data_IF_629885190009
#
_entry.id   IF_629885190009
#
_cell.length_a   1.000
_cell.length_b   1.000
_cell.length_c   1.000
_cell.angle_alpha   90.00
_cell.angle_beta   90.00
_cell.angle_gamma   90.00
#
_symmetry.space_group_name_H-M   'P 1'
#
loop_
_entity.id
_entity.type
_entity.pdbx_description
1 polymer ?
#
# COMPACT_ATOMS: atom_id res chain seq x y z
N UNK A 1 -9.85 1.58 15.81
CA UNK A 1 -10.32 0.70 15.13
C UNK A 1 -10.62 -0.50 16.15
N UNK A 2 -9.81 -1.70 16.42
CA UNK A 2 -10.39 -3.16 17.00
C UNK A 2 -10.81 -2.50 18.56
N UNK A 3 -10.81 -1.56 19.29
CA UNK A 3 -11.65 -1.73 20.11
C UNK A 3 -12.91 -1.11 19.90
N UNK A 4 -13.07 -0.33 18.79
CA UNK A 4 -14.60 -0.04 18.42
C UNK A 4 -14.98 -1.34 18.35
N UNK A 5 -14.84 -2.04 17.37
CA UNK A 5 -15.50 -3.50 17.05
C UNK A 5 -15.81 -4.16 17.86
N UNK A 6 -14.49 -4.35 18.87
CA UNK A 6 -15.24 -5.52 19.84
C UNK A 6 -16.51 -4.15 20.55
N UNK A 7 -16.19 -3.52 21.45
CA UNK A 7 -17.41 -2.83 21.84
C UNK A 7 -18.48 -3.10 21.20
N UNK A 8 -18.83 -2.97 19.64
CA UNK A 8 -19.87 -2.49 18.88
C UNK A 8 -20.45 -3.63 18.84
N UNK A 9 -20.05 -5.26 18.52
CA UNK A 9 -20.22 -6.31 18.09
C UNK A 9 -20.26 -7.29 19.53
N UNK A 10 -19.44 -7.26 20.33
CA UNK A 10 -19.63 -7.84 21.97
C UNK A 10 -18.44 -9.35 21.38
N UNK A 11 -18.13 -9.38 20.76
CA UNK A 11 -16.93 -10.23 20.40
C UNK A 11 -16.12 -10.51 21.50
N UNK A 12 -15.93 -11.14 21.30
CA UNK A 12 -13.85 -11.37 22.73
C UNK A 12 -13.04 -11.48 21.68
N UNK A 13 -12.38 -11.91 20.76
CA UNK A 13 -11.69 -11.68 19.84
C UNK A 13 -12.07 -11.94 18.68
N UNK A 14 -11.10 -11.77 17.12
CA UNK A 14 -11.64 -11.66 15.80
C UNK A 14 -10.66 -12.55 15.04
N UNK A 15 -10.64 -12.29 13.88
CA UNK A 15 -9.65 -13.00 12.82
C UNK A 15 -9.19 -12.06 12.05
N UNK A 16 -7.37 -11.35 12.02
CA UNK A 16 -7.68 -10.17 11.15
C UNK A 16 -6.85 -10.84 9.53
N UNK A 17 -7.25 -10.25 8.38
CA UNK A 17 -6.82 -10.60 7.31
C UNK A 17 -6.16 -9.73 6.81
N UNK A 18 -5.23 -9.30 6.80
CA UNK A 18 -4.24 -8.19 6.29
C UNK A 18 -3.64 -8.47 5.04
N UNK A 19 -3.55 -7.31 4.34
CA UNK A 19 -2.75 -7.46 2.78
C UNK A 19 -1.41 -5.86 2.81
N UNK A 20 -0.45 -6.59 2.38
CA UNK A 20 0.59 -5.63 2.18
C UNK A 20 1.02 -4.52 3.47
N UNK A 21 0.33 -3.57 3.48
CA UNK A 21 0.82 -2.49 4.50
C UNK A 21 -0.20 -2.79 5.67
N UNK A 22 -1.58 -3.29 5.45
CA UNK A 22 -2.38 -3.92 6.51
C UNK A 22 -1.66 -5.08 7.27
N UNK A 23 -0.75 -5.68 7.00
CA UNK A 23 0.37 -6.45 7.58
C UNK A 23 0.94 -6.35 8.37
N UNK A 24 1.73 -5.14 8.14
CA UNK A 24 2.35 -4.02 8.69
C UNK A 24 1.84 -3.57 10.08
N UNK A 25 0.79 -2.94 10.01
CA UNK A 25 -0.18 -2.35 10.85
C UNK A 25 -0.36 -3.27 11.92
N UNK A 26 -0.92 -4.64 11.68
CA UNK A 26 -1.20 -5.86 12.99
C UNK A 26 -0.06 -5.75 13.46
N UNK A 27 0.77 -6.87 12.69
CA UNK A 27 2.59 -6.95 13.51
C UNK A 27 2.70 -6.05 14.45
N UNK A 28 2.94 -4.26 13.86
CA UNK A 28 3.27 -3.67 14.87
C UNK A 28 2.40 -3.35 16.18
N UNK A 29 1.05 -3.20 15.73
CA UNK A 29 -0.24 -3.34 16.71
C UNK A 29 0.33 -4.69 17.77
N UNK A 30 0.53 -5.60 17.36
CA UNK A 30 0.72 -6.79 18.29
C UNK A 30 2.29 -6.94 18.75
N UNK A 31 2.70 -6.36 18.34
CA UNK A 31 4.46 -6.12 19.20
C UNK A 31 4.00 -4.91 20.12
N UNK A 32 3.94 -3.80 19.55
CA UNK A 32 3.75 -2.65 20.58
C UNK A 32 2.53 -2.68 21.43
N UNK A 33 1.71 -3.28 21.65
CA UNK A 33 -0.07 -3.63 22.28
C UNK A 33 0.01 -4.99 23.02
N UNK A 34 0.81 -5.85 23.75
CA UNK A 34 0.67 -7.20 23.95
C UNK A 34 -0.87 -7.52 24.30
N UNK A 35 -1.70 -6.56 24.74
CA UNK A 35 -2.73 -6.99 25.35
C UNK A 35 -3.96 -7.47 24.22
N UNK A 36 -3.15 -6.87 23.04
CA UNK A 36 -4.13 -7.16 21.86
C UNK A 36 -3.81 -8.42 21.20
N UNK A 37 -2.77 -9.15 21.66
CA UNK A 37 -2.54 -10.79 21.32
C UNK A 37 -3.54 -11.61 21.75
N UNK A 38 -4.14 -11.28 22.64
CA UNK A 38 -5.34 -12.18 23.69
C UNK A 38 -6.65 -12.33 22.41
N UNK A 39 -6.61 -10.69 21.65
CA UNK A 39 -8.16 -10.46 21.10
C UNK A 39 -7.99 -10.80 19.39
N UNK A 40 -6.97 -10.84 19.18
CA UNK A 40 -6.80 -11.67 17.84
C UNK A 40 -6.09 -12.92 17.60
N UNK A 41 -7.62 -13.75 17.33
CA UNK A 41 -7.37 -15.28 17.50
C UNK A 41 -6.80 -16.07 15.98
N UNK A 42 -6.50 -15.54 15.06
CA UNK A 42 -5.45 -15.72 14.12
C UNK A 42 -5.07 -14.51 12.61
N UNK A 43 -4.06 -14.25 12.75
CA UNK A 43 -3.80 -13.15 11.92
C UNK A 43 -3.43 -13.61 10.39
N UNK A 44 -3.89 -13.78 9.34
CA UNK A 44 -3.85 -14.23 7.72
C UNK A 44 -2.79 -12.91 7.17
N UNK A 45 -1.81 -13.19 6.77
CA UNK A 45 -1.33 -12.00 6.08
C UNK A 45 -0.75 -12.54 4.72
N UNK A 46 -1.60 -11.69 3.81
CA UNK A 46 -1.31 -11.85 2.09
C UNK A 46 0.03 -10.94 1.67
N UNK A 47 0.71 -11.06 1.23
CA UNK A 47 1.94 -10.30 0.91
C UNK A 47 2.32 -9.80 2.15
N UNK A 48 3.22 -10.28 3.44
CA UNK A 48 3.23 -9.08 4.76
C UNK A 48 4.59 -8.06 4.27
N UNK A 49 4.66 -6.46 4.20
CA UNK A 49 5.11 -5.99 3.94
C UNK A 49 6.08 -5.12 5.35
N UNK A 50 6.52 -6.82 6.22
CA UNK A 50 7.20 -6.42 7.19
C UNK A 50 8.79 -6.32 7.29
N UNK A 51 9.50 -7.64 6.63
CA UNK A 51 10.97 -7.39 6.82
C UNK A 51 11.74 -7.42 5.07
N UNK A 52 12.07 -6.30 4.59
CA UNK A 52 12.53 -6.32 3.07
C UNK A 52 13.98 -6.80 3.10
N UNK A 53 13.97 -8.03 3.55
CA UNK A 53 15.19 -8.60 3.48
C UNK A 53 15.75 -9.40 1.40
N UNK A 54 14.74 -9.10 1.18
CA UNK A 54 15.17 -9.40 -0.66
C UNK A 54 13.77 -8.38 -1.55
N UNK A 55 14.20 -7.62 -1.73
CA UNK A 55 13.21 -6.23 -2.68
C UNK A 55 13.56 -6.94 -4.32
N UNK A 56 12.28 -6.37 -4.82
CA UNK A 56 11.58 -6.44 -6.34
C UNK A 56 13.12 -5.66 -7.05
N UNK A 57 13.82 -5.35 -7.90
CA UNK A 57 14.61 -4.75 -8.65
C UNK A 57 13.29 -3.69 -9.03
N UNK A 58 12.06 -3.92 -9.74
CA UNK A 58 10.87 -2.83 -9.81
C UNK A 58 10.20 -2.19 -9.02
N UNK A 59 10.25 -2.96 -7.32
CA UNK A 59 10.30 -1.97 -6.17
C UNK A 59 11.40 -1.04 -6.20
N UNK A 60 12.98 -1.30 -5.80
CA UNK A 60 14.00 -1.00 -5.79
C UNK A 60 14.07 0.12 -6.92
N UNK A 61 13.85 0.08 -8.05
CA UNK A 61 13.55 1.46 -8.76
C UNK A 61 12.22 2.52 -8.50
N UNK A 62 11.41 2.14 -7.58
CA UNK A 62 10.48 3.01 -7.51
C UNK A 62 10.67 3.44 -6.04
N UNK A 63 11.81 2.87 -5.60
CA UNK A 63 12.03 3.06 -3.95
C UNK A 63 13.29 4.14 -3.98
N UNK A 64 14.26 4.08 -5.56
CA UNK A 64 15.11 5.35 -5.85
C UNK A 64 14.64 6.50 -6.16
N UNK A 65 12.90 6.70 -6.46
CA UNK A 65 12.63 7.73 -7.22
C UNK A 65 11.94 8.27 -5.80
N UNK A 66 11.53 7.96 -4.64
CA UNK A 66 10.90 8.07 -3.46
C UNK A 66 11.64 9.60 -3.12
N UNK A 67 12.72 9.90 -3.07
CA UNK A 67 13.50 11.27 -2.54
C UNK A 67 13.34 12.00 -3.47
N UNK A 68 13.63 11.50 -4.70
CA UNK A 68 12.93 13.36 -5.71
C UNK A 68 11.26 13.63 -5.67
N UNK A 69 10.78 12.25 -5.16
CA UNK A 69 9.43 13.20 -5.20
C UNK A 69 8.92 13.36 -4.17
N UNK A 70 9.58 13.24 -2.99
CA UNK A 70 9.33 13.85 -1.52
C UNK A 70 10.03 14.85 -1.65
N UNK A 71 10.83 15.44 -2.87
CA UNK A 71 11.30 16.75 -2.24
C UNK A 71 10.08 17.54 -3.38
N UNK A 72 10.10 17.31 -4.35
CA UNK A 72 9.00 17.77 -5.21
C UNK A 72 7.55 18.32 -4.71
N UNK A 73 7.27 17.48 -3.74
CA UNK A 73 6.09 17.37 -2.74
C UNK A 73 5.92 18.58 -1.54
N UNK A 74 7.21 18.48 -1.20
CA UNK A 74 7.60 19.23 -0.35
C UNK A 74 7.81 20.98 -0.54
N UNK A 75 8.42 20.88 -1.35
CA UNK A 75 8.58 22.09 -2.34
C UNK A 75 6.84 23.19 -2.72
N UNK A 76 6.04 22.23 -2.99
CA UNK A 76 4.56 22.36 -3.19
C UNK A 76 3.48 22.08 -1.91
N UNK A 77 4.23 22.36 -0.67
CA UNK A 77 3.43 21.89 0.63
C UNK A 77 2.33 20.76 0.48
N UNK A 78 2.79 19.32 -0.49
CA UNK A 78 2.04 18.51 -0.34
C UNK A 78 2.01 17.15 0.49
N UNK A 79 1.16 16.70 1.26
CA UNK A 79 1.52 16.04 2.40
C UNK A 79 1.22 14.80 2.30
N UNK A 80 0.16 14.60 0.93
CA UNK A 80 -0.56 13.11 0.80
C UNK A 80 0.27 13.04 -0.42
N UNK A 81 0.24 11.20 -0.69
CA UNK A 81 0.60 10.76 -1.82
C UNK A 81 -0.70 10.19 -2.38
N UNK A 82 -0.43 10.12 -3.92
CA UNK A 82 -1.58 9.51 -4.33
C UNK A 82 -2.97 10.07 -3.71
N UNK A 83 -3.56 10.82 -3.77
CA UNK A 83 -4.95 11.35 -3.25
C UNK A 83 -6.25 11.20 -4.47
N UNK A 84 -7.00 10.44 -3.79
CA UNK A 84 -8.38 10.44 -4.36
C UNK A 84 -9.00 11.80 -4.47
N UNK A 85 -9.45 11.84 -5.65
CA UNK A 85 -9.56 13.36 -5.77
C UNK A 85 -10.66 13.06 -7.39
N UNK A 86 -11.81 13.54 -8.02
CA UNK A 86 -12.68 13.89 -8.96
C UNK A 86 -11.61 13.93 -10.13
N UNK A 87 -10.61 14.84 -10.27
CA UNK A 87 -9.61 14.96 -11.10
C UNK A 87 -8.52 13.71 -11.41
N UNK A 88 -8.57 13.59 -10.35
CA UNK A 88 -7.12 11.92 -10.26
C UNK A 88 -8.12 10.64 -10.85
N UNK A 89 -9.49 10.26 -10.23
CA UNK A 89 -9.77 9.41 -10.88
C UNK A 89 -10.49 9.31 -12.15
N UNK A 90 -10.81 10.74 -12.51
CA UNK A 90 -11.17 11.08 -14.20
C UNK A 90 -10.15 10.56 -14.92
N UNK A 91 -8.81 11.31 -14.76
CA UNK A 91 -7.77 11.19 -15.48
C UNK A 91 -7.17 9.69 -15.49
N UNK A 92 -7.09 9.13 -14.37
CA UNK A 92 -6.90 7.77 -14.14
C UNK A 92 -7.79 6.77 -15.27
N UNK A 93 -9.09 7.05 -15.28
CA UNK A 93 -9.99 6.38 -15.99
C UNK A 93 -10.10 6.63 -17.63
N UNK A 94 -9.45 7.96 -17.79
CA UNK A 94 -9.44 8.26 -19.29
C UNK A 94 -8.06 7.56 -19.20
N UNK A 95 -7.09 7.33 -19.16
CA UNK A 95 -5.40 7.26 -19.57
C UNK A 95 -5.74 5.42 -19.77
N UNK A 96 -6.30 4.70 -18.41
CA UNK A 96 -5.99 3.32 -18.07
C UNK A 96 -7.22 2.84 -18.88
N UNK A 97 -8.03 3.23 -19.78
CA UNK A 97 -8.70 2.74 -20.23
C UNK A 97 -9.14 1.63 -21.26
N UNK A 98 -10.06 0.34 -21.53
CA UNK A 98 -9.75 -0.42 -21.97
C UNK A 98 -9.12 -0.30 -23.82
N UNK A 99 -8.43 -0.48 -24.22
CA UNK A 99 -7.55 -0.46 -25.09
C UNK A 99 -7.45 0.83 -25.63
N UNK A 100 -6.90 1.97 -24.48
CA UNK A 100 -6.91 3.10 -24.79
C UNK A 100 -4.91 2.98 -25.25
N UNK A 101 -4.18 3.69 -26.14
CA UNK A 101 -2.58 3.58 -26.51
C UNK A 101 -2.14 3.76 -25.34
N UNK A 102 -2.41 4.65 -24.07
CA UNK A 102 -2.07 4.86 -22.72
C UNK A 102 -1.89 3.72 -21.79
N UNK A 103 -3.15 2.66 -22.35
CA UNK A 103 -3.19 1.79 -20.84
C UNK A 103 -1.79 1.17 -20.27
N UNK A 104 -0.72 0.91 -21.56
CA UNK A 104 0.33 0.15 -21.33
C UNK A 104 1.17 0.91 -20.28
N UNK A 105 1.13 2.47 -20.01
CA UNK A 105 1.69 3.29 -19.08
C UNK A 105 1.36 2.92 -17.88
N UNK A 106 -0.40 2.67 -17.33
CA UNK A 106 -0.58 2.43 -16.36
C UNK A 106 -0.40 0.83 -16.04
N UNK A 107 -0.09 0.05 -16.60
CA UNK A 107 0.43 -1.57 -16.43
C UNK A 107 1.99 -1.29 -15.88
N UNK A 108 2.38 -0.48 -16.93
CA UNK A 108 3.86 -0.11 -16.34
C UNK A 108 3.99 0.09 -14.52
N UNK A 109 3.50 1.26 -14.42
CA UNK A 109 3.50 1.79 -13.53
C UNK A 109 2.57 0.67 -12.08
N UNK A 110 2.04 0.36 -12.43
CA UNK A 110 1.20 -0.66 -11.40
C UNK A 110 2.33 -1.82 -10.98
N UNK A 111 2.88 -2.31 -12.08
CA UNK A 111 4.11 -3.35 -11.97
C UNK A 111 5.31 -2.75 -11.32
N UNK A 112 5.53 -1.49 -11.61
CA UNK A 112 7.04 -1.13 -10.71
C UNK A 112 6.53 -0.98 -9.20
N UNK A 113 5.42 -0.85 -8.96
CA UNK A 113 4.53 -0.80 -7.44
C UNK A 113 4.42 -2.09 -6.97
N UNK A 114 3.92 -2.94 -7.41
CA UNK A 114 2.81 -4.38 -6.65
C UNK A 114 3.97 -4.84 -7.51
N UNK A 115 4.73 -5.26 -8.21
CA UNK A 115 5.42 -6.33 -9.13
C UNK A 115 4.38 -6.83 -10.63
N UNK A 116 5.41 -7.27 -11.01
CA UNK A 116 4.74 -7.64 -12.52
C UNK A 116 4.23 -9.02 -12.55
N UNK A 117 3.13 -9.56 -13.07
CA UNK A 117 2.46 -10.60 -13.53
C UNK A 117 1.36 -10.42 -14.62
N UNK A 118 1.67 -10.12 -15.75
CA UNK A 118 0.41 -10.09 -16.64
C UNK A 118 -0.30 -11.13 -16.88
N UNK A 119 0.36 -12.45 -16.82
CA UNK A 119 -0.99 -13.92 -17.08
C UNK A 119 -2.23 -12.78 -15.89
N UNK A 120 -1.88 -12.83 -14.68
CA UNK A 120 -3.08 -12.97 -13.14
C UNK A 120 -3.88 -11.38 -13.86
N UNK A 121 -3.68 -10.50 -14.14
CA UNK A 121 -4.01 -8.47 -14.75
C UNK A 121 -4.59 -9.05 -15.49
N UNK A 122 -6.58 -8.70 -14.96
CA UNK A 122 -7.38 -8.72 -15.95
C UNK A 122 -7.21 -7.38 -16.42
N UNK A 123 -6.81 -6.90 -17.40
CA UNK A 123 -6.46 -5.73 -18.08
C UNK A 123 -8.09 -4.98 -18.32
N UNK A 124 -9.14 -5.12 -18.85
CA UNK A 124 -10.30 -4.84 -19.33
C UNK A 124 -10.91 -4.62 -17.65
N UNK A 125 -10.53 -4.82 -16.46
CA UNK A 125 -10.98 -4.46 -15.35
C UNK A 125 -10.21 -3.83 -15.03
N UNK A 126 -8.83 -2.61 -15.25
CA UNK A 126 -7.96 -2.11 -14.90
C UNK A 126 -8.62 -0.47 -14.89
N UNK A 127 -9.74 -0.07 -15.73
CA UNK A 127 -9.88 1.24 -15.37
C UNK A 127 -10.58 1.34 -14.01
N UNK A 128 -11.56 0.33 -13.79
CA UNK A 128 -12.47 0.26 -12.73
C UNK A 128 -11.65 0.77 -10.85
N UNK A 129 -11.06 -0.63 -11.07
CA UNK A 129 -9.64 -0.90 -10.28
C UNK A 129 -8.98 0.73 -9.57
N UNK A 130 -8.72 0.99 -10.59
CA UNK A 130 -7.54 2.71 -10.57
C UNK A 130 -8.59 3.95 -10.26
N UNK A 131 -9.94 3.59 -10.40
CA UNK A 131 -10.87 4.33 -9.81
C UNK A 131 -11.10 4.22 -8.20
N UNK A 132 -10.56 2.85 -7.91
CA UNK A 132 -10.57 2.87 -6.08
C UNK A 132 -9.61 2.97 -5.44
N UNK A 133 -8.11 2.67 -6.36
CA UNK A 133 -7.02 2.40 -5.78
C UNK A 133 -5.80 3.08 -6.50
N UNK A 134 -4.98 3.86 -6.27
CA UNK A 134 -4.85 4.20 -4.86
C UNK A 134 -6.41 5.30 -3.95
N UNK A 135 -5.92 4.79 -2.77
CA UNK A 135 -7.12 5.92 -2.27
C UNK A 135 -6.54 6.63 -0.95
N UNK A 136 -5.35 7.25 -0.95
CA UNK A 136 -4.19 8.23 -0.84
C UNK A 136 -3.80 7.24 0.64
N UNK A 137 -2.54 7.69 0.79
CA UNK A 137 -1.39 7.35 2.33
C UNK A 137 -0.70 9.03 2.48
N UNK A 138 -0.09 9.22 3.70
CA UNK A 138 0.56 10.17 3.68
C UNK A 138 1.98 10.31 3.45
N UNK A 139 2.44 11.02 3.10
CA UNK A 139 4.26 11.00 2.26
C UNK A 139 5.27 10.30 3.39
N UNK A 140 5.16 10.54 4.95
CA UNK A 140 5.73 10.45 5.70
C UNK A 140 5.46 8.67 6.02
N UNK A 141 4.26 8.36 5.48
CA UNK A 141 3.91 6.65 5.67
C UNK A 141 5.08 6.43 4.53
N UNK A 142 5.11 6.76 3.37
CA UNK A 142 6.17 5.82 2.33
C UNK A 142 7.24 6.09 2.47
N UNK A 143 7.62 7.57 3.38
CA UNK A 143 8.79 7.42 3.87
C UNK A 143 9.46 6.40 5.06
N UNK A 144 8.29 5.95 5.92
CA UNK A 144 8.48 5.33 6.99
C UNK A 144 9.19 3.48 6.41
N UNK A 145 8.36 3.02 4.94
CA UNK A 145 8.87 2.07 4.00
C UNK A 145 10.04 2.34 3.46
N UNK A 146 10.05 3.51 2.79
CA UNK A 146 11.84 3.65 2.50
C UNK A 146 13.00 3.42 3.64
N UNK A 147 12.96 4.03 4.21
CA UNK A 147 13.81 3.83 5.44
C UNK A 147 14.22 2.35 6.19
N UNK A 148 12.78 1.56 6.22
CA UNK A 148 12.85 0.12 6.29
C UNK A 148 13.45 -0.66 5.09
N UNK A 149 13.20 -0.67 4.26
CA UNK A 149 14.16 -0.84 2.82
C UNK A 149 15.45 -0.59 3.08
N UNK A 150 15.94 0.66 3.54
CA UNK A 150 17.47 1.05 3.76
C UNK A 150 17.85 0.24 4.72
N UNK A 151 17.13 0.23 5.61
CA UNK A 151 17.89 -0.46 7.05
C UNK A 151 17.98 -1.95 6.92
N UNK A 152 17.84 -2.47 5.81
CA UNK A 152 18.29 -4.29 5.53
C UNK A 152 18.03 -5.28 6.37
N UNK A 153 16.59 -5.29 6.71
CA UNK A 153 16.04 -6.64 7.27
C UNK A 153 15.65 -5.99 8.94
N UNK A 154 16.03 -5.05 9.16
CA UNK A 154 15.15 -4.08 9.91
C UNK A 154 14.12 -3.67 10.08
N UNK A 155 12.63 -4.64 10.57
CA UNK A 155 11.99 -3.83 10.92
C UNK A 155 11.75 -2.84 12.23
N UNK A 156 11.34 -1.54 11.87
CA UNK A 156 11.05 -0.68 12.38
C UNK A 156 9.62 -0.48 12.67
N UNK A 157 8.62 -0.09 13.54
CA UNK A 157 7.47 0.23 13.96
C UNK A 157 7.56 1.45 14.48
#
# INVERSE_FOLDING_TARGET
MFDYIFNYTKQKDLYYIGHSMGCTSILTLLSSKPEYNTKIKMAILLAPAAFWMNVSPSFNDFINILPFVKEVLREREIYDFFPQSLATVTTARTLCNDKAVTQVICIAILFLIVGSDPPQLNITTLPDILSYVPAGSSVQAFEHYYQNVLASGYFSS
#
